data_IF_822777676666
#
_entry.id   IF_822777676666
#
_cell.length_a   1.000
_cell.length_b   1.000
_cell.length_c   1.000
_cell.angle_alpha   90.00
_cell.angle_beta   90.00
_cell.angle_gamma   90.00
#
_symmetry.space_group_name_H-M   'P 1'
#
loop_
_entity.id
_entity.type
_entity.pdbx_description
1 polymer ?
#
# COMPACT_ATOMS: atom_id res chain seq x y z
N UNK A 1 46.09 -23.47 3.89
CA UNK A 1 44.78 -23.11 5.05
C UNK A 1 44.35 -21.82 3.43
N UNK A 2 43.36 -22.27 2.85
CA UNK A 2 42.63 -21.38 1.87
C UNK A 2 41.77 -20.66 2.77
N UNK A 3 41.86 -18.92 2.58
CA UNK A 3 40.62 -18.57 3.52
C UNK A 3 39.40 -18.33 2.26
N UNK A 4 38.03 -18.74 2.64
CA UNK A 4 37.02 -19.17 1.64
C UNK A 4 36.83 -17.28 1.00
N UNK A 5 36.55 -18.33 -0.14
CA UNK A 5 36.00 -16.20 -1.22
C UNK A 5 35.31 -15.84 -0.54
N UNK A 6 35.53 -14.38 -0.45
CA UNK A 6 34.88 -13.69 0.04
C UNK A 6 33.77 -13.49 -0.75
N UNK A 7 32.31 -14.13 -0.40
CA UNK A 7 30.87 -14.14 -0.80
C UNK A 7 30.77 -12.35 -0.56
N UNK A 8 30.17 -11.85 -2.28
CA UNK A 8 29.96 -10.58 -2.51
C UNK A 8 28.64 -9.92 -1.39
N UNK A 9 28.71 -9.26 -0.57
CA UNK A 9 27.51 -8.95 0.32
C UNK A 9 26.48 -7.74 -1.12
N UNK A 10 25.68 -8.87 -1.38
CA UNK A 10 25.04 -8.46 -1.92
C UNK A 10 23.79 -6.99 -1.06
N UNK A 11 24.05 -5.93 -1.32
CA UNK A 11 23.59 -5.24 -0.66
C UNK A 11 22.26 -4.49 -2.14
N UNK A 12 21.35 -4.26 -1.45
CA UNK A 12 19.73 -4.20 -2.17
C UNK A 12 20.36 -2.21 -2.47
N UNK A 13 20.58 -1.79 -3.67
CA UNK A 13 21.24 -0.70 -3.55
C UNK A 13 20.05 0.03 -3.64
N UNK A 14 19.59 0.80 -2.39
CA UNK A 14 18.41 1.33 -2.52
C UNK A 14 18.26 2.95 -2.24
N UNK A 15 17.83 3.54 -2.15
CA UNK A 15 17.45 5.29 -2.08
C UNK A 15 18.12 5.54 -1.06
N UNK A 16 17.27 4.97 -0.19
CA UNK A 16 17.15 5.48 1.29
C UNK A 16 16.99 4.12 2.33
N UNK A 17 16.90 3.83 3.60
CA UNK A 17 16.42 3.06 4.82
C UNK A 17 15.04 2.33 4.16
N UNK A 18 14.20 1.30 4.64
CA UNK A 18 13.09 0.37 4.43
C UNK A 18 12.18 1.67 5.22
N UNK A 19 12.45 1.82 6.63
CA UNK A 19 11.71 2.63 7.18
C UNK A 19 11.07 4.04 6.84
N UNK A 20 12.12 4.51 5.80
CA UNK A 20 12.11 6.10 5.41
C UNK A 20 11.11 5.86 4.28
N UNK A 21 11.54 4.88 3.69
CA UNK A 21 10.41 4.17 2.68
C UNK A 21 9.15 4.53 2.36
N UNK A 22 8.84 3.54 3.94
CA UNK A 22 7.52 3.06 4.76
C UNK A 22 7.00 4.08 4.87
N UNK A 23 7.40 4.90 5.53
CA UNK A 23 6.60 6.37 5.91
C UNK A 23 6.76 7.68 4.75
N UNK A 24 7.66 7.19 3.83
CA UNK A 24 7.22 8.48 2.70
C UNK A 24 5.91 8.03 2.01
N UNK A 25 5.81 6.46 1.36
CA UNK A 25 5.26 5.66 0.81
C UNK A 25 3.56 6.16 1.12
N UNK A 26 3.39 5.87 2.74
CA UNK A 26 2.33 6.00 3.22
C UNK A 26 1.83 7.33 3.39
N UNK A 27 2.70 8.46 3.49
CA UNK A 27 2.56 9.68 3.36
C UNK A 27 1.52 10.05 2.51
N UNK A 28 2.94 9.93 1.06
CA UNK A 28 2.01 10.14 -0.42
C UNK A 28 0.69 9.43 -0.79
N UNK A 29 0.39 8.13 -0.39
CA UNK A 29 -0.46 7.59 -0.15
C UNK A 29 -1.65 7.88 0.13
N UNK A 30 -1.52 8.45 1.71
CA UNK A 30 -2.92 9.13 2.35
C UNK A 30 -2.89 10.81 1.32
N UNK A 31 -2.18 11.21 1.09
CA UNK A 31 -1.90 12.80 0.48
C UNK A 31 -3.15 11.88 -1.08
N UNK A 32 -2.75 11.14 -1.47
CA UNK A 32 -3.17 11.05 -2.59
C UNK A 32 -4.54 10.22 -2.75
N UNK A 33 -4.82 9.38 -1.78
CA UNK A 33 -6.10 8.66 -1.70
C UNK A 33 -7.36 9.96 -0.92
N UNK A 34 -6.77 10.39 -0.22
CA UNK A 34 -7.60 11.65 0.45
C UNK A 34 -7.93 12.59 -0.86
N UNK A 35 -6.79 12.94 -1.11
CA UNK A 35 -6.84 14.34 -2.42
C UNK A 35 -8.24 13.43 -3.63
N UNK A 36 -7.96 12.24 -3.80
CA UNK A 36 -8.85 11.78 -4.87
C UNK A 36 -10.24 11.67 -4.65
N UNK A 37 -10.31 11.27 -3.24
CA UNK A 37 -11.62 11.09 -2.83
C UNK A 37 -12.30 12.60 -2.61
N UNK A 38 -11.58 13.69 -2.13
CA UNK A 38 -11.95 15.35 -2.27
C UNK A 38 -12.19 15.76 -3.85
N UNK A 39 -11.41 15.02 -4.68
CA UNK A 39 -11.51 15.69 -6.00
C UNK A 39 -12.52 14.96 -6.92
N UNK A 40 -12.86 13.56 -6.11
CA UNK A 40 -14.43 13.01 -6.66
C UNK A 40 -15.44 13.87 -6.05
N UNK A 41 -15.42 13.92 -5.15
CA UNK A 41 -16.53 14.39 -4.10
C UNK A 41 -17.19 13.31 -3.38
N UNK A 42 -15.92 12.02 -3.30
CA UNK A 42 -16.81 10.67 -2.87
C UNK A 42 -16.52 10.91 -1.03
N UNK A 43 -17.83 10.39 -0.54
CA UNK A 43 -17.47 10.08 1.01
C UNK A 43 -18.19 8.54 1.23
N UNK A 44 -17.10 7.74 1.07
CA UNK A 44 -17.54 6.39 1.54
C UNK A 44 -18.08 6.01 3.53
N UNK A 45 -17.90 7.02 4.19
CA UNK A 45 -18.11 6.87 5.16
C UNK A 45 -19.81 7.07 5.60
N UNK A 46 -20.08 7.92 4.15
CA UNK A 46 -21.54 8.21 4.02
C UNK A 46 -22.41 7.20 3.05
N UNK A 47 -24.22 6.95 3.86
CA UNK A 47 -24.82 6.12 2.83
C UNK A 47 -25.51 7.27 2.49
N UNK A 48 -25.91 7.45 0.92
CA UNK A 48 -27.20 8.22 0.35
C UNK A 48 -28.40 7.64 -0.86
N UNK A 49 -28.25 5.76 -0.28
CA UNK A 49 -29.19 5.29 -0.66
C UNK A 49 -28.25 4.97 -2.24
N UNK A 50 -29.51 4.20 -2.94
CA UNK A 50 -28.81 4.03 -4.59
C UNK A 50 -28.64 5.09 -5.66
N UNK A 51 -28.89 5.98 -4.88
CA UNK A 51 -28.02 7.49 -5.85
C UNK A 51 -26.56 7.90 -5.53
N UNK A 52 -26.06 6.93 -4.35
CA UNK A 52 -24.75 7.08 -4.29
C UNK A 52 -23.77 6.33 -5.26
N UNK A 53 -24.18 4.99 -6.07
CA UNK A 53 -23.52 4.02 -6.47
C UNK A 53 -23.80 4.54 -8.11
N UNK A 54 -23.01 5.96 -8.53
CA UNK A 54 -22.40 6.46 -9.56
C UNK A 54 -20.85 5.90 -9.69
N UNK A 55 -20.89 7.14 -10.80
CA UNK A 55 -19.23 6.66 -11.73
C UNK A 55 -18.30 7.12 -10.89
N UNK A 56 -18.10 8.19 -10.19
CA UNK A 56 -17.29 8.52 -9.23
C UNK A 56 -16.94 7.62 -7.98
N UNK A 57 -18.06 7.33 -7.32
CA UNK A 57 -17.96 5.90 -6.83
C UNK A 57 -17.28 4.57 -6.66
N UNK A 58 -17.99 4.55 -7.77
CA UNK A 58 -17.52 3.42 -8.88
C UNK A 58 -15.68 3.62 -8.49
N UNK A 59 -15.23 4.44 -9.28
CA UNK A 59 -13.94 4.98 -9.29
C UNK A 59 -13.13 5.25 -8.12
N UNK A 60 -13.73 5.56 -7.18
CA UNK A 60 -13.44 5.82 -5.70
C UNK A 60 -12.94 4.27 -5.26
N UNK A 61 -13.66 3.60 -5.65
CA UNK A 61 -14.06 2.00 -4.74
C UNK A 61 -13.25 0.94 -5.10
N UNK A 62 -12.66 1.53 -6.81
CA UNK A 62 -11.66 0.75 -7.53
C UNK A 62 -10.43 1.22 -8.19
N UNK A 63 -10.48 2.04 -9.19
CA UNK A 63 -9.42 2.59 -9.61
C UNK A 63 -8.52 3.48 -8.83
N UNK A 64 -8.89 3.97 -8.03
CA UNK A 64 -8.57 5.05 -6.91
C UNK A 64 -7.37 4.01 -5.93
N UNK A 65 -7.79 3.28 -5.18
CA UNK A 65 -7.20 2.34 -4.21
C UNK A 65 -5.96 1.62 -5.56
N UNK A 66 -6.58 1.34 -6.61
CA UNK A 66 -5.53 0.16 -7.10
C UNK A 66 -3.76 1.53 -7.54
N UNK A 67 -4.72 2.43 -8.48
CA UNK A 67 -4.00 3.77 -8.49
C UNK A 67 -2.72 4.06 -7.22
N UNK A 68 -3.54 4.50 -6.62
CA UNK A 68 -2.46 5.00 -5.07
C UNK A 68 -1.86 3.76 -4.23
N UNK A 69 -1.69 2.56 -4.51
CA UNK A 69 -1.48 1.15 -4.38
C UNK A 69 -0.09 1.06 -5.31
N UNK A 70 -0.43 1.31 -6.58
CA UNK A 70 0.69 1.18 -7.92
C UNK A 70 1.89 2.09 -7.41
N UNK A 71 1.27 3.29 -6.83
CA UNK A 71 2.67 4.44 -6.42
C UNK A 71 3.63 4.17 -5.31
N UNK A 72 2.36 3.66 -4.42
CA UNK A 72 3.37 2.86 -3.27
C UNK A 72 4.37 2.08 -3.62
N UNK A 73 3.85 0.96 -4.39
CA UNK A 73 4.69 -0.47 -4.81
C UNK A 73 6.24 0.49 -5.62
N UNK A 74 5.81 1.49 -6.35
CA UNK A 74 7.14 2.39 -7.06
C UNK A 74 8.02 2.63 -5.82
N UNK A 75 7.41 3.32 -4.88
CA UNK A 75 7.97 4.45 -3.76
C UNK A 75 8.83 3.07 -3.10
N UNK A 76 8.03 2.28 -2.47
CA UNK A 76 8.63 1.50 -1.21
C UNK A 76 9.70 0.29 -2.39
N UNK A 77 9.11 -0.62 -2.93
CA UNK A 77 9.65 -1.59 -3.84
C UNK A 77 9.23 -2.52 -3.62
N UNK A 78 10.02 -3.53 -3.12
CA UNK A 78 9.88 -5.27 -2.94
C UNK A 78 9.07 -5.16 -1.62
N UNK A 79 7.89 -5.55 -1.74
CA UNK A 79 6.68 -6.06 -0.08
C UNK A 79 5.84 -4.50 0.05
N UNK A 80 5.75 -3.77 -1.40
CA UNK A 80 5.15 -2.61 -1.01
C UNK A 80 3.53 -3.25 -0.76
N UNK A 81 3.07 -3.99 -1.46
CA UNK A 81 1.59 -4.78 -1.30
C UNK A 81 1.16 -4.60 0.51
N UNK A 82 2.62 -4.77 1.31
CA UNK A 82 1.96 -4.44 2.75
C UNK A 82 1.57 -2.92 3.26
N UNK A 83 2.55 -2.02 2.47
CA UNK A 83 3.08 -1.04 3.38
C UNK A 83 1.43 -0.10 2.58
N UNK A 84 1.04 -0.83 1.28
CA UNK A 84 0.09 -0.26 0.45
C UNK A 84 -1.17 -0.59 1.46
N UNK A 85 -1.58 -1.51 2.64
CA UNK A 85 -2.74 -1.28 3.20
C UNK A 85 -3.04 -0.40 4.27
N UNK A 86 -2.03 0.39 4.85
CA UNK A 86 -1.84 1.63 5.76
C UNK A 86 -2.68 2.66 4.67
N UNK A 87 -2.65 3.60 3.67
CA UNK A 87 -3.15 4.72 3.39
C UNK A 87 -4.14 4.69 3.60
N UNK A 88 -5.00 3.75 2.98
CA UNK A 88 -6.96 3.74 2.91
C UNK A 88 -7.28 3.36 4.17
N UNK A 89 -6.39 2.73 4.81
CA UNK A 89 -6.68 2.12 6.60
C UNK A 89 -6.84 3.14 7.20
N UNK A 90 -6.08 4.17 7.42
CA UNK A 90 -5.73 5.53 8.08
C UNK A 90 -7.04 6.42 7.74
N UNK A 91 -7.03 7.11 6.64
CA UNK A 91 -7.79 7.97 5.81
C UNK A 91 -9.40 7.70 6.12
N UNK A 92 -10.01 6.36 5.75
CA UNK A 92 -11.10 6.01 5.92
C UNK A 92 -11.23 6.06 8.24
N UNK A 93 -10.48 5.48 8.42
CA UNK A 93 -10.63 5.56 10.22
C UNK A 93 -10.63 7.04 10.53
N UNK A 94 -9.76 7.89 9.79
CA UNK A 94 -9.94 9.07 10.37
C UNK A 94 -11.08 10.01 9.83
N UNK A 95 -11.13 9.85 8.64
CA UNK A 95 -12.86 10.64 8.35
C UNK A 95 -14.43 9.54 9.03
N UNK A 96 -13.92 8.53 8.98
CA UNK A 96 -15.17 7.85 9.99
C UNK A 96 -15.02 8.29 11.59
N UNK A 97 -14.29 8.57 12.39
CA UNK A 97 -14.06 9.00 13.51
C UNK A 97 -14.49 10.78 13.89
N UNK A 98 -14.00 11.45 12.69
CA UNK A 98 -14.61 12.95 12.55
C UNK A 98 -15.85 13.12 11.83
N UNK A 99 -16.33 12.28 11.54
CA UNK A 99 -18.08 12.32 10.88
C UNK A 99 -18.77 12.70 11.27
N UNK A 100 -18.64 12.81 12.91
CA UNK A 100 -19.50 13.35 13.74
C UNK A 100 -19.63 14.50 14.14
N UNK A 101 -18.25 15.46 13.61
CA UNK A 101 -17.64 16.82 14.00
C UNK A 101 -18.65 17.44 12.93
N UNK A 102 -19.02 17.11 11.53
CA UNK A 102 -19.57 17.63 10.44
C UNK A 102 -21.03 17.21 10.74
N UNK A 103 -22.39 18.18 10.24
CA UNK A 103 -23.51 18.51 10.12
C UNK A 103 -23.55 17.40 8.64
N UNK A 104 -24.24 16.43 8.58
CA UNK A 104 -24.24 15.14 7.68
C UNK A 104 -25.58 16.45 7.05
N UNK A 105 -25.22 16.64 5.70
CA UNK A 105 -26.59 16.68 4.46
C UNK A 105 -28.08 16.25 4.86
N UNK A 106 -29.03 16.59 4.73
CA UNK A 106 -29.94 15.94 4.55
C UNK A 106 -29.80 14.78 3.98
N UNK A 107 -30.82 13.99 4.70
CA UNK A 107 -31.31 12.38 4.38
C UNK A 107 -29.66 11.44 3.47
N UNK A 108 -28.65 11.61 4.32
CA UNK A 108 -27.68 11.12 4.34
C UNK A 108 -27.00 10.23 5.61
N UNK A 109 -26.98 9.08 5.90
CA UNK A 109 -26.32 8.54 6.92
C UNK A 109 -24.98 7.97 7.19
N UNK A 110 -24.73 7.91 8.49
CA UNK A 110 -23.56 7.24 8.92
C UNK A 110 -23.61 5.64 8.37
N UNK A 111 -22.36 5.59 7.94
CA UNK A 111 -22.71 3.91 7.86
C UNK A 111 -22.42 2.86 8.99
N UNK A 112 -23.27 1.98 9.40
CA UNK A 112 -22.86 1.36 10.64
C UNK A 112 -21.54 0.77 10.30
N UNK A 113 -20.71 0.07 11.42
CA UNK A 113 -19.43 0.52 11.68
C UNK A 113 -19.61 -1.44 11.42
N UNK A 114 -20.29 -1.95 10.91
CA UNK A 114 -19.68 -3.48 10.37
C UNK A 114 -19.87 -3.35 9.00
N UNK A 115 -20.60 -3.01 8.37
CA UNK A 115 -20.56 -2.82 7.08
C UNK A 115 -19.38 -1.64 6.27
N UNK A 116 -19.09 -0.82 6.64
CA UNK A 116 -18.17 0.13 6.98
C UNK A 116 -16.73 0.04 6.38
N UNK A 117 -16.57 -1.09 7.59
CA UNK A 117 -15.55 -1.97 7.88
C UNK A 117 -15.36 -2.81 7.01
N UNK A 118 -15.80 -3.48 5.71
CA UNK A 118 -16.00 -4.45 5.05
C UNK A 118 -15.53 -3.47 3.91
N UNK A 119 -15.88 -2.26 3.45
CA UNK A 119 -15.82 -1.25 2.76
C UNK A 119 -14.06 -0.82 2.63
N UNK A 120 -13.51 -0.41 3.95
CA UNK A 120 -11.97 -0.49 4.17
C UNK A 120 -11.15 -1.44 4.28
N UNK A 121 -11.62 -2.71 4.01
CA UNK A 121 -10.98 -3.76 4.13
C UNK A 121 -10.78 -4.28 2.39
N UNK A 122 -11.97 -3.74 1.68
CA UNK A 122 -11.80 -4.29 0.07
C UNK A 122 -11.12 -2.93 -0.28
N UNK A 123 -10.96 -1.64 0.11
CA UNK A 123 -10.07 -0.59 -0.14
C UNK A 123 -8.78 -1.23 -0.11
N UNK A 124 -8.38 -1.71 0.97
CA UNK A 124 -6.81 -2.19 1.75
C UNK A 124 -6.64 -3.07 0.97
N UNK A 125 -7.72 -4.15 0.39
CA UNK A 125 -7.24 -5.01 -0.35
C UNK A 125 -7.11 -4.84 -1.78
N UNK A 126 -7.81 -4.09 -2.55
CA UNK A 126 -7.07 -3.24 -4.18
C UNK A 126 -6.28 -2.26 -3.78
N UNK A 127 -6.02 -1.75 -3.19
CA UNK A 127 -4.61 -1.09 -2.88
C UNK A 127 -3.78 -2.20 -2.73
N UNK A 128 -3.54 -3.04 -2.03
CA UNK A 128 -2.18 -4.65 -2.29
C UNK A 128 -2.23 -4.71 -3.38
N UNK A 129 -3.21 -4.71 -4.25
CA UNK A 129 -3.21 -5.22 -5.58
C UNK A 129 -2.56 -3.76 -6.39
N UNK A 130 -2.72 -2.74 -6.29
CA UNK A 130 -1.97 -1.73 -6.73
C UNK A 130 -0.51 -2.30 -6.44
N UNK A 131 -0.15 -2.24 -4.86
CA UNK A 131 0.92 -1.77 -4.50
C UNK A 131 2.00 -3.39 -5.25
N UNK A 132 1.36 -4.58 -5.09
CA UNK A 132 1.64 -5.68 -5.79
C UNK A 132 2.44 -5.32 -7.46
N UNK A 133 1.19 -4.57 -8.22
CA UNK A 133 1.48 -3.86 -9.35
C UNK A 133 2.46 -3.18 -9.87
N UNK A 134 2.78 -2.24 -8.82
CA UNK A 134 4.02 -1.33 -8.85
C UNK A 134 5.18 -1.78 -8.15
N UNK A 135 5.10 -3.29 -7.45
CA UNK A 135 6.58 -3.95 -7.47
C UNK A 135 7.28 -4.55 -8.48
N UNK A 136 6.13 -5.41 -9.44
CA UNK A 136 6.37 -5.84 -11.04
C UNK A 136 7.05 -4.85 -11.67
N UNK A 137 6.36 -3.25 -11.55
CA UNK A 137 6.89 -2.21 -12.39
C UNK A 137 8.19 -2.15 -12.20
N UNK A 138 8.82 -1.10 -11.15
CA UNK A 138 10.28 -1.58 -10.40
C UNK A 138 10.65 -3.05 -11.25
N UNK A 139 10.22 -4.08 -10.90
CA UNK A 139 11.34 -5.36 -11.22
C UNK A 139 11.79 -5.44 -12.59
N UNK A 140 10.83 -5.01 -13.36
CA UNK A 140 10.85 -5.23 -15.15
C UNK A 140 11.89 -4.16 -15.23
N UNK A 141 11.53 -2.92 -14.65
CA UNK A 141 12.26 -1.69 -14.78
C UNK A 141 13.99 -1.38 -14.91
N UNK A 142 14.32 -2.15 -13.26
CA UNK A 142 15.37 -2.63 -12.76
C UNK A 142 15.89 -3.64 -12.41
N UNK A 143 15.53 -4.74 -13.14
CA UNK A 143 16.16 -6.44 -12.42
C UNK A 143 15.37 -7.61 -12.60
N UNK A 144 15.11 -6.87 -14.43
CA UNK A 144 14.65 -8.34 -15.12
C UNK A 144 15.87 -8.99 -15.61
N UNK A 145 16.27 -8.17 -16.67
CA UNK A 145 17.95 -8.76 -17.22
C UNK A 145 19.04 -8.56 -16.54
N UNK A 146 19.36 -7.89 -15.40
CA UNK A 146 20.85 -7.77 -14.29
C UNK A 146 20.84 -8.79 -13.93
N UNK A 147 22.37 -9.52 -13.89
CA UNK A 147 22.29 -10.47 -13.22
C UNK A 147 22.59 -9.97 -11.53
N UNK A 148 22.61 -8.75 -11.66
CA UNK A 148 23.23 -8.28 -9.72
C UNK A 148 21.22 -8.52 -9.44
N UNK A 149 21.11 -9.72 -9.17
CA UNK A 149 19.37 -9.13 -8.52
C UNK A 149 19.05 -8.56 -7.06
N UNK A 150 18.69 -7.95 -7.14
CA UNK A 150 18.46 -6.97 -5.46
C UNK A 150 17.28 -8.13 -5.36
N UNK A 151 17.63 -8.43 -4.39
CA UNK A 151 17.27 -9.19 -3.43
C UNK A 151 16.01 -8.02 -2.72
N UNK A 152 14.77 -8.88 -1.84
CA UNK A 152 14.13 -7.93 -0.80
C UNK A 152 15.52 -7.57 0.46
N UNK A 153 14.59 -6.39 0.85
CA UNK A 153 15.13 -5.86 2.07
C UNK A 153 15.47 -6.66 3.55
N UNK A 154 15.28 -7.92 2.95
CA UNK A 154 15.02 -8.71 4.17
C UNK A 154 16.74 -9.04 4.52
N UNK A 155 17.29 -8.93 5.60
CA UNK A 155 18.60 -9.74 6.33
C UNK A 155 18.48 -10.62 5.61
N UNK A 156 19.58 -11.40 5.21
CA UNK A 156 19.16 -13.25 4.71
C UNK A 156 19.83 -13.73 6.01
N UNK A 157 19.03 -14.74 6.05
CA UNK A 157 19.00 -15.69 7.45
C UNK A 157 20.56 -16.14 7.36
N UNK A 158 20.73 -16.29 9.03
CA UNK A 158 21.95 -17.16 8.90
C UNK A 158 21.85 -18.37 8.20
N UNK A 159 22.49 -18.69 7.44
CA UNK A 159 23.20 -20.13 6.61
C UNK A 159 22.87 -20.80 7.68
N UNK A 160 21.89 -22.29 7.84
CA UNK A 160 22.03 -23.16 9.13
C UNK A 160 23.72 -24.27 9.06
N UNK A 161 24.35 -24.32 10.32
CA UNK A 161 25.49 -24.66 10.18
C UNK A 161 25.51 -25.91 9.83
N UNK A 162 26.68 -26.55 9.08
CA UNK A 162 26.44 -27.78 8.39
C UNK A 162 26.48 -28.46 9.55
N UNK A 163 25.43 -29.49 10.42
CA UNK A 163 25.08 -30.87 11.46
C UNK A 163 26.48 -31.54 11.09
N UNK A 164 27.33 -31.02 11.77
CA UNK A 164 28.47 -32.26 12.04
C UNK A 164 27.81 -33.50 12.43
N UNK A 165 28.02 -34.30 11.21
CA UNK A 165 27.69 -35.77 11.36
C UNK A 165 28.72 -36.59 13.06
N UNK A 166 28.46 -36.44 13.58
CA UNK A 166 28.79 -37.26 14.49
C UNK A 166 28.77 -38.96 14.55
#
# INVERSE_FOLDING_TARGET
>A
MMSPPNKPTITADSWAPYWLRALIAIAVGMALYKGSMMLLDVHLAWFRGLQGFDVPWLVAMSVVPVAVGVVIGVIYGFGGKYVAHFPPAFVMLWDYQHTHLYSLPQGVHVLPWGIWVMFVILQMEFCAVGGFIGEILIRKRFSWDDPNFRPADSVPLPEDEPEERS
#
